data_IF_930756717116
#
_entry.id   IF_930756717116
#
_cell.length_a   1.000
_cell.length_b   1.000
_cell.length_c   1.000
_cell.angle_alpha   90.00
_cell.angle_beta   90.00
_cell.angle_gamma   90.00
#
_symmetry.space_group_name_H-M   'P 1'
#
loop_
_entity.id
_entity.type
_entity.pdbx_description
1 polymer ?
#
# COMPACT_ATOMS: atom_id res chain seq x y z
N UNK A 1 13.07 25.86 -27.33
CA UNK A 1 14.62 25.72 -27.87
C UNK A 1 15.03 26.91 -28.58
N UNK A 2 14.55 27.66 -29.08
CA UNK A 2 15.28 28.68 -29.64
C UNK A 2 16.05 29.56 -28.73
N UNK A 3 15.18 30.05 -27.63
CA UNK A 3 15.99 30.81 -26.40
C UNK A 3 17.14 30.33 -25.70
N UNK A 4 17.44 28.99 -25.48
CA UNK A 4 18.11 28.48 -24.80
C UNK A 4 19.16 28.48 -26.02
N UNK A 5 19.30 28.11 -27.26
CA UNK A 5 20.33 28.12 -28.23
C UNK A 5 20.57 29.64 -28.50
N UNK A 6 20.10 30.45 -28.52
CA UNK A 6 20.81 31.94 -28.42
C UNK A 6 21.14 32.51 -27.15
N UNK A 7 20.83 32.09 -25.77
CA UNK A 7 21.48 31.97 -24.77
C UNK A 7 22.80 31.28 -24.39
N UNK A 8 23.10 30.00 -25.08
CA UNK A 8 23.70 29.53 -24.77
C UNK A 8 25.02 29.92 -25.57
N UNK A 9 24.73 30.17 -27.17
CA UNK A 9 25.64 31.06 -27.89
C UNK A 9 25.74 32.15 -27.17
N UNK A 10 25.59 32.97 -26.82
CA UNK A 10 25.83 34.58 -25.97
C UNK A 10 26.39 34.06 -24.94
N UNK A 11 25.92 33.21 -24.01
CA UNK A 11 26.82 32.48 -22.79
C UNK A 11 28.68 31.31 -23.19
N UNK A 12 28.95 31.27 -24.74
CA UNK A 12 29.68 31.06 -25.09
C UNK A 12 30.22 29.21 -25.16
N UNK A 13 29.02 28.83 -25.02
CA UNK A 13 28.70 27.23 -25.20
C UNK A 13 28.99 27.25 -26.37
N UNK A 14 29.73 25.77 -26.53
CA UNK A 14 30.05 25.18 -27.77
C UNK A 14 28.63 24.71 -28.45
N UNK A 15 28.84 25.04 -29.70
CA UNK A 15 27.80 24.58 -30.15
C UNK A 15 26.98 23.38 -30.49
N UNK A 16 28.35 22.33 -30.67
CA UNK A 16 28.09 20.51 -30.30
C UNK A 16 27.63 20.14 -28.97
N UNK A 17 27.53 21.32 -28.16
CA UNK A 17 26.93 20.74 -26.39
C UNK A 17 25.48 21.17 -26.59
N UNK A 18 25.39 23.02 -27.29
CA UNK A 18 23.99 22.90 -26.94
C UNK A 18 23.02 22.39 -28.05
N UNK A 19 23.32 21.98 -29.05
CA UNK A 19 22.46 20.80 -30.00
C UNK A 19 22.49 19.46 -29.15
N UNK A 20 23.82 18.91 -28.25
CA UNK A 20 23.32 17.42 -28.19
C UNK A 20 22.38 17.62 -26.90
N UNK A 21 22.65 18.55 -25.91
CA UNK A 21 21.99 18.96 -24.62
C UNK A 21 20.46 19.31 -25.13
N UNK A 22 19.99 19.92 -26.82
CA UNK A 22 18.37 19.92 -26.62
C UNK A 22 17.77 18.62 -27.53
N UNK A 23 19.04 17.93 -28.14
CA UNK A 23 18.11 16.40 -28.76
C UNK A 23 18.06 15.54 -27.72
N UNK A 24 19.11 16.06 -26.61
CA UNK A 24 18.91 14.87 -25.11
C UNK A 24 17.86 15.25 -24.13
N UNK A 25 16.78 16.54 -24.82
CA UNK A 25 16.02 17.31 -23.70
C UNK A 25 14.70 16.66 -24.26
N UNK A 26 14.60 16.33 -22.81
CA UNK A 26 13.01 14.93 -23.09
C UNK A 26 11.60 15.27 -22.38
N UNK A 27 12.23 17.31 -21.44
CA UNK A 27 10.86 17.87 -21.26
C UNK A 27 11.50 18.69 -19.71
N UNK A 28 10.40 19.48 -19.54
CA UNK A 28 10.44 19.92 -18.00
C UNK A 28 9.57 19.36 -17.45
N UNK A 29 10.00 18.31 -16.21
CA UNK A 29 8.70 18.17 -15.20
C UNK A 29 7.48 19.43 -15.19
N UNK A 30 6.69 18.57 -15.05
CA UNK A 30 5.08 19.13 -15.04
C UNK A 30 5.12 19.95 -16.47
N UNK A 31 5.19 19.69 -17.31
CA UNK A 31 5.16 20.26 -18.65
C UNK A 31 4.57 19.39 -20.04
N UNK A 32 3.54 19.18 -20.06
CA UNK A 32 3.26 17.85 -20.31
C UNK A 32 3.73 16.97 -20.17
N UNK A 33 4.35 16.44 -19.30
CA UNK A 33 4.81 15.22 -18.88
C UNK A 33 4.04 14.10 -18.54
N UNK A 34 4.89 13.44 -19.76
CA UNK A 34 4.24 11.79 -19.90
C UNK A 34 4.03 10.92 -18.63
N UNK A 35 3.43 10.90 -17.71
CA UNK A 35 3.46 10.62 -16.36
C UNK A 35 3.28 8.59 -16.39
N UNK A 36 2.48 8.30 -17.38
CA UNK A 36 2.47 6.84 -17.79
C UNK A 36 1.53 6.63 -18.92
N UNK A 37 1.68 5.22 -19.77
CA UNK A 37 1.50 5.21 -20.53
C UNK A 37 1.46 3.71 -20.31
N UNK A 38 0.31 3.11 -19.96
CA UNK A 38 -0.02 1.77 -19.78
C UNK A 38 -1.39 1.05 -20.68
N UNK A 39 -1.11 0.37 -21.10
CA UNK A 39 -2.31 -0.10 -22.24
C UNK A 39 -2.52 0.94 -23.11
N UNK A 40 -3.92 1.23 -23.73
CA UNK A 40 -3.96 2.39 -24.59
C UNK A 40 -4.27 4.18 -24.15
N UNK A 41 -3.85 3.50 -22.87
CA UNK A 41 -4.69 5.20 -21.88
C UNK A 41 -3.12 6.12 -21.67
N UNK A 42 -3.46 7.29 -21.68
CA UNK A 42 -2.07 8.37 -21.69
C UNK A 42 -2.79 9.14 -20.11
N UNK A 43 -1.61 9.28 -19.82
CA UNK A 43 -1.66 10.14 -18.67
C UNK A 43 -0.43 10.89 -18.39
N UNK A 44 -0.80 12.75 -18.42
CA UNK A 44 -0.27 13.84 -18.92
C UNK A 44 -0.17 15.17 -17.13
N UNK A 45 0.70 15.41 -16.79
CA UNK A 45 1.06 16.45 -16.00
C UNK A 45 1.27 17.70 -16.64
N UNK A 46 0.57 18.41 -16.24
CA UNK A 46 0.95 20.12 -16.95
C UNK A 46 0.39 21.18 -15.56
N UNK A 47 1.99 22.12 -15.42
CA UNK A 47 2.02 23.18 -14.58
C UNK A 47 0.58 23.97 -15.29
N UNK A 48 -0.18 23.92 -15.73
CA UNK A 48 -1.38 24.99 -16.11
C UNK A 48 -2.43 25.29 -15.56
N UNK A 49 -2.25 26.42 -14.95
CA UNK A 49 -3.48 26.67 -13.78
C UNK A 49 -4.21 28.35 -14.12
N UNK A 50 -3.43 28.84 -15.19
CA UNK A 50 -4.50 30.20 -15.63
C UNK A 50 -5.41 29.49 -16.50
N UNK A 51 -6.61 30.03 -17.22
CA UNK A 51 -7.49 29.84 -18.05
C UNK A 51 -6.75 29.75 -19.46
N UNK A 52 -5.76 30.49 -19.91
CA UNK A 52 -5.20 30.55 -21.17
C UNK A 52 -4.02 29.56 -21.08
N UNK A 53 -3.32 29.29 -20.20
CA UNK A 53 -2.54 28.30 -19.98
C UNK A 53 -2.79 26.88 -20.21
N UNK A 54 -4.59 26.87 -19.41
CA UNK A 54 -5.55 25.28 -19.85
C UNK A 54 -6.02 25.34 -20.97
N UNK A 55 -6.21 26.43 -21.64
CA UNK A 55 -7.13 26.39 -23.43
C UNK A 55 -5.84 25.97 -23.56
N UNK A 56 -4.62 26.68 -24.03
CA UNK A 56 -3.74 26.10 -24.76
C UNK A 56 -2.78 24.88 -24.65
N UNK A 57 -2.89 24.21 -23.46
CA UNK A 57 -2.47 23.09 -22.96
C UNK A 57 -3.71 21.75 -23.95
N UNK A 58 -4.91 22.35 -23.18
CA UNK A 58 -5.55 21.07 -23.87
C UNK A 58 -5.92 21.12 -25.17
N UNK A 59 -6.07 22.23 -26.10
CA UNK A 59 -5.60 22.48 -27.59
C UNK A 59 -4.50 21.61 -28.21
N UNK A 60 -3.37 22.04 -27.67
CA UNK A 60 -2.11 21.53 -28.27
C UNK A 60 -2.46 19.47 -28.15
N UNK A 61 -2.73 19.28 -26.79
CA UNK A 61 -3.22 17.57 -26.68
C UNK A 61 -3.96 17.43 -27.84
N UNK A 62 -4.84 17.85 -27.78
CA UNK A 62 -6.20 17.53 -28.90
C UNK A 62 -5.26 17.59 -30.42
N UNK A 63 -4.48 18.82 -30.45
CA UNK A 63 -3.61 18.29 -32.47
C UNK A 63 -3.03 16.95 -32.28
N UNK A 64 -2.41 16.49 -31.37
CA UNK A 64 -1.70 15.43 -30.83
C UNK A 64 -2.86 14.29 -30.68
N UNK A 65 -3.80 14.11 -30.27
CA UNK A 65 -4.88 13.03 -30.09
C UNK A 65 -6.03 13.82 -30.55
N UNK A 66 -6.11 13.65 -32.45
CA UNK A 66 -7.34 13.99 -32.75
C UNK A 66 -8.83 13.40 -32.34
N UNK A 67 -8.46 12.55 -32.73
CA UNK A 67 -9.77 11.06 -32.73
C UNK A 67 -10.07 10.74 -30.82
N UNK A 68 -8.86 11.04 -29.91
CA UNK A 68 -8.62 9.91 -28.74
C UNK A 68 -9.42 11.18 -27.39
N UNK A 69 -10.30 10.37 -26.34
CA UNK A 69 -11.57 11.23 -25.77
C UNK A 69 -10.23 11.05 -25.02
N UNK A 70 -10.40 12.94 -24.35
CA UNK A 70 -9.58 13.80 -23.37
C UNK A 70 -10.37 14.09 -22.38
N UNK A 71 -9.57 13.76 -21.40
CA UNK A 71 -10.44 14.24 -19.97
C UNK A 71 -9.02 15.47 -19.33
N UNK A 72 -9.94 16.56 -19.31
CA UNK A 72 -9.26 17.19 -18.69
C UNK A 72 -9.32 17.54 -17.15
N UNK A 73 -8.93 17.21 -16.00
CA UNK A 73 -8.76 17.16 -14.41
C UNK A 73 -8.04 18.40 -14.29
N UNK A 74 -8.59 19.46 -13.71
CA UNK A 74 -8.25 20.85 -13.12
C UNK A 74 -7.99 20.80 -11.49
N UNK A 75 -7.01 21.68 -11.05
CA UNK A 75 -7.24 21.94 -10.10
C UNK A 75 -6.65 23.45 -9.68
N UNK A 76 -7.78 24.01 -9.58
CA UNK A 76 -7.69 25.65 -9.42
C UNK A 76 -6.99 26.33 -8.55
N UNK A 77 -6.28 27.13 -8.78
CA UNK A 77 -5.01 27.51 -7.92
C UNK A 77 -5.88 29.19 -7.09
N UNK A 78 -5.46 28.70 -5.70
CA UNK A 78 -6.14 30.12 -4.88
C UNK A 78 -7.71 30.40 -4.99
N UNK A 79 -8.64 30.56 -4.11
CA UNK A 79 -9.04 31.42 -3.90
C UNK A 79 -9.92 32.64 -4.78
N UNK A 80 -8.99 33.31 -4.29
CA UNK A 80 -9.04 35.05 -4.59
C UNK A 80 -9.00 35.19 -6.19
N UNK A 81 -7.73 34.64 -6.43
CA UNK A 81 -7.46 34.38 -8.13
C UNK A 81 -8.48 33.41 -8.78
N UNK A 82 -8.51 32.56 -8.23
CA UNK A 82 -10.10 31.83 -9.33
C UNK A 82 -10.97 32.43 -9.68
N UNK A 83 -11.39 33.73 -8.48
CA UNK A 83 -12.56 34.23 -8.62
C UNK A 83 -12.18 35.13 -9.76
N UNK A 84 -10.83 36.23 -9.54
CA UNK A 84 -10.60 37.48 -10.36
C UNK A 84 -10.84 36.82 -11.45
N UNK A 85 -10.51 35.23 -12.57
CA UNK A 85 -10.01 34.76 -13.27
C UNK A 85 -11.34 34.02 -13.63
N UNK A 86 -12.54 34.38 -12.85
CA UNK A 86 -13.45 33.40 -13.12
C UNK A 86 -14.39 33.28 -14.45
N UNK A 87 -14.55 34.80 -14.89
CA UNK A 87 -15.35 34.86 -16.39
C UNK A 87 -14.05 34.44 -17.87
N UNK A 88 -13.15 34.33 -17.21
CA UNK A 88 -12.13 33.73 -17.99
C UNK A 88 -12.33 31.97 -18.43
N UNK A 89 -12.47 31.23 -17.57
CA UNK A 89 -12.71 29.86 -17.42
C UNK A 89 -13.88 29.54 -18.36
N UNK A 90 -14.63 30.12 -18.90
CA UNK A 90 -15.38 30.35 -20.24
C UNK A 90 -14.58 30.12 -21.55
N UNK A 91 -15.24 28.79 -21.66
CA UNK A 91 -14.18 27.94 -23.53
C UNK A 91 -12.74 27.70 -23.08
N UNK A 92 -12.11 27.55 -21.62
CA UNK A 92 -11.06 27.35 -21.40
C UNK A 92 -10.76 25.62 -21.94
N UNK A 93 -12.11 24.91 -21.92
CA UNK A 93 -11.65 23.22 -21.79
C UNK A 93 -12.42 23.05 -23.33
N UNK A 94 -12.72 23.34 -23.46
CA UNK A 94 -13.60 23.28 -24.79
C UNK A 94 -13.21 22.32 -26.00
N UNK A 95 -11.46 22.12 -26.36
CA UNK A 95 -11.63 21.27 -26.90
C UNK A 95 -10.92 19.52 -25.75
N UNK A 96 -11.71 19.74 -24.63
CA UNK A 96 -11.73 18.24 -23.50
C UNK A 96 -13.08 17.85 -23.87
N UNK A 97 -13.08 16.67 -23.81
CA UNK A 97 -14.12 15.77 -23.97
C UNK A 97 -14.77 15.62 -22.92
N UNK A 98 -14.42 15.49 -21.57
CA UNK A 98 -15.06 15.79 -20.39
C UNK A 98 -13.91 16.05 -19.42
N UNK A 99 -14.35 16.89 -18.33
CA UNK A 99 -14.06 18.15 -17.71
C UNK A 99 -14.01 17.54 -15.86
N UNK A 100 -12.88 17.60 -15.16
CA UNK A 100 -13.19 17.54 -13.75
C UNK A 100 -12.99 18.48 -13.22
N UNK A 101 -13.45 19.67 -12.47
CA UNK A 101 -13.02 20.62 -12.00
C UNK A 101 -12.38 20.05 -10.64
N UNK A 102 -11.34 19.62 -9.84
CA UNK A 102 -10.98 19.33 -8.45
C UNK A 102 -11.06 20.30 -7.46
N UNK A 103 -11.04 19.84 -6.09
CA UNK A 103 -10.47 20.86 -5.02
C UNK A 103 -9.67 22.28 -5.00
N UNK A 104 -10.14 23.34 -5.00
CA UNK A 104 -9.03 24.75 -4.97
C UNK A 104 -8.41 24.42 -4.02
N UNK A 105 -7.18 24.80 -4.86
CA UNK A 105 -6.02 24.91 -4.43
C UNK A 105 -5.51 25.53 -3.18
N UNK A 106 -5.71 25.98 -1.96
CA UNK A 106 -5.66 27.53 -1.35
C UNK A 106 -4.46 28.35 -1.01
N UNK A 107 -3.32 27.63 -1.42
CA UNK A 107 -2.33 28.07 -1.42
C UNK A 107 -1.81 28.66 -0.01
N UNK A 108 -1.77 30.01 -0.18
CA UNK A 108 -1.55 31.19 0.81
C UNK A 108 -2.85 32.31 1.39
N UNK A 109 -4.21 31.60 0.49
CA UNK A 109 -5.28 32.28 0.10
C UNK A 109 -5.96 32.20 1.21
N UNK A 110 -6.97 33.34 1.37
CA UNK A 110 -8.65 33.37 2.01
C UNK A 110 -9.19 32.51 1.61
N UNK A 111 -9.98 31.70 1.93
CA UNK A 111 -11.47 31.71 1.13
C UNK A 111 -12.08 32.15 0.80
N UNK A 112 -12.39 32.48 -0.46
CA UNK A 112 -13.60 33.63 -1.28
C UNK A 112 -14.84 32.81 -1.12
N UNK A 113 -15.93 33.41 -0.39
CA UNK A 113 -17.54 32.87 -0.55
C UNK A 113 -17.77 32.35 -1.72
N UNK A 114 -18.94 31.40 -2.04
CA UNK A 114 -19.06 30.97 -3.12
C UNK A 114 -18.11 30.67 -3.91
N UNK A 115 -16.83 30.67 -3.69
CA UNK A 115 -15.88 29.85 -4.95
C UNK A 115 -15.87 28.41 -4.43
N UNK A 116 -16.47 27.62 -5.32
CA UNK A 116 -16.29 26.05 -5.12
C UNK A 116 -15.89 25.01 -6.33
N UNK A 117 -15.24 24.30 -6.46
CA UNK A 117 -15.21 23.52 -7.68
C UNK A 117 -16.24 23.22 -8.63
N UNK A 118 -17.19 23.52 -8.26
CA UNK A 118 -18.92 23.25 -8.56
C UNK A 118 -19.47 24.69 -9.58
N UNK A 119 -18.86 25.63 -8.87
CA UNK A 119 -18.96 27.12 -9.44
C UNK A 119 -17.86 27.37 -10.45
N UNK A 120 -17.05 27.20 -10.28
CA UNK A 120 -15.78 27.19 -11.30
C UNK A 120 -16.26 26.02 -12.31
N UNK A 121 -16.78 24.79 -12.24
CA UNK A 121 -17.55 23.96 -13.48
C UNK A 121 -18.67 24.52 -13.89
N UNK A 122 -19.17 25.21 -13.58
CA UNK A 122 -20.37 25.71 -14.44
C UNK A 122 -19.70 27.12 -15.03
N UNK A 123 -18.69 28.07 -14.72
CA UNK A 123 -17.84 28.86 -15.10
C UNK A 123 -17.57 28.45 -16.55
N UNK A 124 -17.35 27.22 -16.73
CA UNK A 124 -16.17 26.70 -17.75
C UNK A 124 -17.52 26.69 -19.01
N UNK A 125 -18.49 26.77 -19.00
CA UNK A 125 -19.90 26.77 -19.75
C UNK A 125 -20.24 25.66 -20.63
N UNK A 126 -19.07 24.24 -19.94
CA UNK A 126 -19.12 22.96 -20.71
C UNK A 126 -20.11 22.28 -19.62
N UNK A 127 -20.71 21.51 -20.74
CA UNK A 127 -21.93 20.56 -20.08
C UNK A 127 -21.19 19.39 -19.50
N UNK A 128 -19.82 18.63 -19.83
CA UNK A 128 -19.34 17.28 -19.22
C UNK A 128 -18.50 17.96 -18.20
N UNK A 129 -18.37 19.50 -17.85
CA UNK A 129 -17.76 19.75 -16.44
C UNK A 129 -18.46 19.64 -15.72
N UNK A 130 -17.41 18.91 -14.35
CA UNK A 130 -18.28 18.38 -13.60
C UNK A 130 -17.38 18.92 -12.33
N UNK A 131 -17.94 19.72 -10.97
CA UNK A 131 -17.41 20.07 -9.63
C UNK A 131 -17.55 19.18 -8.74
N UNK A 132 -15.93 18.75 -8.31
CA UNK A 132 -15.86 17.52 -6.98
C UNK A 132 -15.11 17.82 -5.69
N UNK A 133 -15.58 17.57 -4.81
CA UNK A 133 -15.31 18.10 -3.64
C UNK A 133 -13.68 17.69 -2.95
N UNK A 134 -13.15 16.10 -3.35
CA UNK A 134 -12.06 15.43 -2.62
C UNK A 134 -11.67 14.83 -4.28
N UNK A 135 -10.21 14.57 -4.26
CA UNK A 135 -9.09 13.74 -4.94
C UNK A 135 -10.43 12.14 -5.12
N UNK A 136 -10.68 11.63 -4.35
CA UNK A 136 -11.63 10.16 -4.20
C UNK A 136 -12.42 10.43 -5.24
N UNK A 137 -13.31 11.79 -5.43
CA UNK A 137 -14.56 11.41 -6.38
C UNK A 137 -13.89 11.77 -7.55
N UNK A 138 -12.64 11.94 -7.87
CA UNK A 138 -12.16 12.18 -9.29
C UNK A 138 -11.43 10.57 -9.46
N UNK A 139 -11.07 10.25 -8.61
CA UNK A 139 -10.56 8.83 -8.53
C UNK A 139 -12.05 7.90 -9.07
N UNK A 140 -13.38 7.92 -8.53
CA UNK A 140 -14.25 7.18 -8.52
C UNK A 140 -14.72 7.40 -10.10
N UNK A 141 -14.91 8.96 -10.36
CA UNK A 141 -15.31 8.86 -11.41
C UNK A 141 -14.63 8.82 -13.05
N UNK A 142 -13.12 8.89 -12.85
CA UNK A 142 -12.50 8.12 -13.74
C UNK A 142 -12.27 6.36 -13.79
N UNK A 143 -12.28 6.08 -12.76
CA UNK A 143 -12.40 4.30 -12.42
C UNK A 143 -13.59 3.89 -13.44
N UNK A 144 -14.88 4.67 -13.15
CA UNK A 144 -16.41 4.66 -13.77
C UNK A 144 -16.24 4.65 -14.74
N UNK A 145 -15.71 5.54 -15.32
CA UNK A 145 -15.82 6.26 -17.09
C UNK A 145 -14.92 6.71 -18.15
N UNK A 146 -13.45 6.89 -17.38
CA UNK A 146 -12.22 6.01 -18.54
C UNK A 146 -12.43 5.14 -19.12
N UNK A 147 -12.01 5.10 -20.45
CA UNK A 147 -12.22 3.52 -21.26
C UNK A 147 -10.71 3.51 -22.14
N UNK A 148 -10.24 2.59 -22.47
CA UNK A 148 -9.25 2.12 -23.44
C UNK A 148 -8.86 3.15 -24.37
N UNK A 149 -8.01 3.94 -24.64
CA UNK A 149 -7.63 5.17 -25.70
C UNK A 149 -7.86 6.39 -25.32
N UNK A 150 -8.43 6.50 -24.21
CA UNK A 150 -8.44 7.72 -23.73
C UNK A 150 -7.19 8.27 -23.70
N UNK A 151 -7.37 9.73 -23.31
CA UNK A 151 -6.28 10.45 -22.87
C UNK A 151 -6.17 11.35 -21.76
N UNK A 152 -5.33 11.40 -20.48
CA UNK A 152 -6.36 12.31 -19.11
C UNK A 152 -4.95 12.87 -19.17
N UNK A 153 -5.29 14.40 -18.97
CA UNK A 153 -4.43 15.84 -18.50
C UNK A 153 -4.73 15.67 -17.50
N UNK A 154 -3.42 15.84 -16.33
CA UNK A 154 -3.96 17.02 -15.72
C UNK A 154 -3.10 17.64 -15.11
N UNK A 155 -3.85 18.80 -14.85
CA UNK A 155 -3.48 20.53 -14.84
C UNK A 155 -3.21 21.40 -13.37
N UNK A 156 -2.52 21.97 -13.42
CA UNK A 156 -2.59 22.71 -11.94
C UNK A 156 -1.30 23.56 -11.27
N UNK A 157 -0.98 23.70 -9.97
CA UNK A 157 -0.02 24.41 -9.95
C UNK A 157 0.26 24.19 -8.12
N UNK A 158 -0.78 23.34 -7.56
CA UNK A 158 -0.87 23.18 -6.15
C UNK A 158 -0.43 21.43 -6.19
N UNK A 159 -0.95 20.85 -5.89
CA UNK A 159 -0.89 19.14 -5.82
C UNK A 159 -1.34 18.41 -6.42
N UNK A 160 -1.77 18.95 -7.41
CA UNK A 160 -2.30 17.60 -9.16
C UNK A 160 -1.43 16.93 -9.45
N UNK A 161 0.26 17.10 -9.36
CA UNK A 161 1.13 16.43 -9.62
C UNK A 161 0.93 15.02 -8.88
N UNK A 162 0.62 15.11 -7.61
CA UNK A 162 0.23 13.54 -6.69
C UNK A 162 -0.85 13.17 -7.57
N UNK A 163 -1.80 13.97 -7.64
CA UNK A 163 -3.54 13.11 -8.53
C UNK A 163 -2.60 12.53 -9.69
N UNK A 164 -1.98 13.23 -10.33
CA UNK A 164 -1.37 12.49 -12.28
C UNK A 164 -0.63 10.91 -11.58
N UNK A 165 -0.22 11.36 -10.45
CA UNK A 165 0.96 9.97 -10.34
C UNK A 165 0.04 9.17 -9.48
N UNK A 166 -0.93 9.47 -8.65
CA UNK A 166 -1.89 8.29 -8.11
C UNK A 166 -3.54 7.84 -9.15
N UNK A 167 -3.69 8.59 -9.99
CA UNK A 167 -4.24 8.01 -11.09
C UNK A 167 -3.95 7.26 -11.48
N UNK A 168 -2.40 7.22 -11.70
CA UNK A 168 -1.93 6.47 -12.48
C UNK A 168 -2.32 4.84 -11.42
N UNK A 169 -2.02 4.82 -10.46
CA UNK A 169 -2.64 3.72 -9.51
C UNK A 169 -3.30 3.26 -9.43
N UNK A 170 -4.73 4.04 -9.66
CA UNK A 170 -6.22 4.09 -9.39
C UNK A 170 -6.65 3.11 -10.97
N UNK A 171 -5.84 3.93 -11.92
CA UNK A 171 -6.44 2.84 -13.32
C UNK A 171 -5.66 2.03 -13.96
N UNK A 172 -4.96 1.00 -12.14
CA UNK A 172 -4.38 -0.09 -12.65
C UNK A 172 -5.86 -0.92 -12.22
N UNK A 173 -7.03 -0.22 -11.66
CA UNK A 173 -7.70 -1.21 -10.65
C UNK A 173 -8.66 -1.90 -11.90
N UNK A 174 -9.16 -0.98 -12.88
CA UNK A 174 -10.30 -2.08 -13.96
C UNK A 174 -10.47 -0.94 -15.36
N UNK A 175 -9.29 -1.29 -16.17
CA UNK A 175 -9.98 -0.77 -17.92
C UNK A 175 -9.50 -1.87 -19.08
N UNK A 176 -10.20 -3.25 -19.01
CA UNK A 176 -10.44 -3.72 -20.49
C UNK A 176 -9.25 -4.20 -20.97
N UNK A 177 -8.38 -5.32 -20.13
CA UNK A 177 -8.43 -6.88 -20.56
C UNK A 177 -7.31 -7.15 -18.73
N UNK A 178 -8.22 -7.18 -17.87
CA UNK A 178 -7.70 -8.31 -16.90
C UNK A 178 -6.84 -9.18 -17.17
N UNK A 179 -6.04 -9.26 -17.43
CA UNK A 179 -4.62 -10.44 -17.66
C UNK A 179 -4.12 -10.20 -16.75
N UNK A 180 -3.96 -10.80 -15.62
CA UNK A 180 -3.07 -11.09 -14.70
C UNK A 180 -1.69 -11.49 -15.41
N UNK A 181 -0.69 -10.81 -14.71
CA UNK A 181 0.63 -10.73 -15.20
C UNK A 181 1.32 -12.11 -14.93
N UNK A 182 1.40 -12.97 -15.39
CA UNK A 182 2.38 -14.18 -14.90
C UNK A 182 3.45 -13.72 -15.75
N UNK A 183 4.85 -13.58 -14.80
CA UNK A 183 6.24 -13.41 -14.96
C UNK A 183 6.66 -14.59 -14.89
N UNK A 184 7.54 -15.20 -15.73
CA UNK A 184 8.43 -16.55 -15.81
C UNK A 184 9.70 -16.37 -15.08
N UNK A 185 10.20 -17.16 -14.66
CA UNK A 185 12.01 -17.29 -14.26
C UNK A 185 12.09 -16.12 -13.05
N UNK A 186 11.57 -16.24 -11.75
CA UNK A 186 11.34 -14.59 -11.05
C UNK A 186 12.42 -15.11 -9.94
N UNK A 187 13.42 -14.22 -9.55
CA UNK A 187 14.09 -14.48 -8.56
C UNK A 187 13.29 -13.95 -7.45
N UNK A 188 13.34 -15.10 -6.01
CA UNK A 188 12.48 -15.04 -4.65
C UNK A 188 13.43 -14.11 -4.00
N UNK A 189 14.60 -14.22 -3.85
CA UNK A 189 15.50 -13.60 -2.81
C UNK A 189 15.11 -11.92 -2.49
N UNK A 190 15.02 -10.95 -3.80
CA UNK A 190 14.51 -9.94 -3.30
C UNK A 190 13.04 -9.97 -2.09
N UNK A 191 12.40 -10.73 -2.44
CA UNK A 191 11.00 -10.74 -2.08
C UNK A 191 10.92 -11.23 -0.91
N UNK A 192 11.67 -11.65 0.51
CA UNK A 192 11.82 -12.17 2.07
C UNK A 192 12.55 -11.14 2.08
N UNK A 193 12.61 -10.99 3.69
CA UNK A 193 13.23 -10.61 4.01
C UNK A 193 14.36 -11.10 5.02
N UNK A 194 14.80 -12.39 4.55
CA UNK A 194 16.33 -13.13 4.52
C UNK A 194 16.58 -12.84 3.53
N UNK A 195 16.38 -12.42 2.51
CA UNK A 195 17.13 -11.77 1.14
C UNK A 195 17.62 -13.05 0.96
N UNK A 196 17.48 -14.14 0.97
CA UNK A 196 17.55 -15.55 0.55
C UNK A 196 16.66 -16.38 -0.55
N UNK A 197 16.86 -17.18 -1.26
CA UNK A 197 15.90 -17.86 -2.04
C UNK A 197 16.08 -18.29 -3.51
N UNK A 198 15.95 -19.20 -4.54
CA UNK A 198 16.26 -19.27 -5.85
C UNK A 198 14.70 -18.93 -6.90
N UNK A 199 15.07 -19.41 -7.68
CA UNK A 199 13.89 -18.89 -8.48
C UNK A 199 12.55 -19.61 -8.55
N UNK A 200 11.39 -18.72 -8.59
CA UNK A 200 10.47 -19.25 -8.83
C UNK A 200 10.09 -19.50 -10.76
N UNK A 201 9.33 -20.94 -11.04
CA UNK A 201 8.98 -21.00 -12.54
C UNK A 201 8.35 -19.58 -12.84
N UNK A 202 6.96 -19.66 -12.35
CA UNK A 202 6.25 -18.28 -12.22
C UNK A 202 5.82 -17.62 -11.17
N UNK A 203 5.54 -16.58 -11.42
CA UNK A 203 5.42 -15.46 -10.16
C UNK A 203 4.29 -14.73 -10.63
N UNK A 204 2.94 -14.11 -10.04
CA UNK A 204 2.28 -13.34 -10.18
C UNK A 204 1.56 -12.64 -8.90
N UNK A 205 0.59 -11.30 -9.43
CA UNK A 205 0.20 -10.26 -8.39
C UNK A 205 -1.54 -10.65 -8.45
N UNK A 206 -2.32 -10.38 -7.55
CA UNK A 206 -3.52 -10.89 -8.04
C UNK A 206 -4.18 -9.22 -6.87
N UNK A 207 -4.69 -7.91 -7.43
CA UNK A 207 -5.40 -7.49 -6.26
C UNK A 207 -6.27 -7.45 -6.40
N UNK A 208 -7.44 -8.36 -6.61
CA UNK A 208 -8.88 -8.34 -6.74
C UNK A 208 -9.21 -10.35 -6.67
N UNK A 209 -10.09 -10.07 -6.58
CA UNK A 209 -10.74 -11.37 -6.54
C UNK A 209 -11.40 -12.31 -7.82
N UNK A 210 -11.60 -11.43 -8.82
CA UNK A 210 -11.34 -11.66 -9.97
C UNK A 210 -10.35 -12.05 -10.98
N UNK A 211 -9.23 -11.29 -10.26
CA UNK A 211 -7.60 -11.74 -11.08
C UNK A 211 -7.56 -12.82 -10.63
N UNK A 212 -8.22 -13.30 -9.17
CA UNK A 212 -7.55 -14.56 -8.50
C UNK A 212 -7.89 -15.98 -9.14
N UNK A 213 -8.92 -15.62 -9.79
CA UNK A 213 -9.94 -16.77 -10.67
C UNK A 213 -8.88 -16.53 -11.75
N UNK A 214 -8.87 -15.28 -12.66
CA UNK A 214 -7.98 -15.77 -13.82
C UNK A 214 -6.43 -16.93 -13.13
N UNK A 215 -5.71 -16.46 -12.42
CA UNK A 215 -4.51 -16.89 -12.22
C UNK A 215 -5.04 -18.60 -12.08
N UNK A 216 -6.33 -18.85 -11.24
CA UNK A 216 -6.76 -19.69 -10.34
C UNK A 216 -6.91 -21.00 -11.98
N UNK A 217 -7.36 -20.14 -13.20
CA UNK A 217 -7.41 -20.64 -14.82
C UNK A 217 -5.71 -21.23 -15.11
N UNK A 218 -5.27 -19.97 -14.77
CA UNK A 218 -3.56 -20.80 -15.68
C UNK A 218 -3.34 -21.62 -14.82
N UNK A 219 -3.73 -21.82 -13.53
CA UNK A 219 -2.72 -22.96 -12.67
C UNK A 219 -3.68 -24.30 -12.79
N UNK A 220 -4.54 -24.48 -12.90
CA UNK A 220 -5.65 -25.44 -13.75
C UNK A 220 -4.94 -25.74 -14.85
N UNK A 221 -5.16 -24.95 -15.89
CA UNK A 221 -4.28 -25.41 -17.37
C UNK A 221 -3.04 -25.96 -17.14
N UNK A 222 -2.30 -25.13 -16.82
CA UNK A 222 -0.81 -25.40 -16.59
C UNK A 222 -0.59 -26.86 -15.20
N UNK A 223 -1.26 -27.45 -15.01
CA UNK A 223 -1.01 -27.83 -13.84
C UNK A 223 0.07 -27.78 -12.71
N UNK A 224 -0.12 -26.62 -12.25
CA UNK A 224 0.81 -25.95 -11.37
C UNK A 224 0.98 -25.91 -9.64
N UNK A 225 1.96 -26.56 -9.33
CA UNK A 225 2.24 -26.08 -7.84
C UNK A 225 1.93 -24.43 -7.44
N UNK A 226 1.30 -24.25 -6.51
CA UNK A 226 1.18 -23.07 -6.02
C UNK A 226 2.13 -23.16 -4.66
N UNK A 227 2.15 -21.62 -4.32
CA UNK A 227 2.87 -21.28 -3.31
C UNK A 227 2.45 -19.62 -3.18
N UNK A 228 2.04 -19.93 -2.03
CA UNK A 228 1.32 -18.57 -1.32
C UNK A 228 2.35 -17.60 -0.83
N UNK A 229 2.60 -16.41 -1.06
CA UNK A 229 3.57 -15.47 -0.44
C UNK A 229 3.09 -13.87 -0.09
N UNK A 230 2.83 -13.98 1.04
CA UNK A 230 2.79 -12.57 1.66
C UNK A 230 3.66 -11.47 1.78
N UNK A 231 3.83 -11.21 2.92
CA UNK A 231 5.48 -9.89 2.41
C UNK A 231 6.60 -10.91 2.89
N UNK A 232 6.89 -11.82 3.00
CA UNK A 232 8.42 -12.91 2.97
C UNK A 232 8.82 -12.45 4.32
N UNK A 233 7.92 -12.22 5.37
CA UNK A 233 8.80 -11.91 6.76
C UNK A 233 9.05 -12.96 7.58
N UNK A 234 8.19 -13.92 6.85
CA UNK A 234 8.35 -15.77 8.15
C UNK A 234 8.47 -16.87 7.21
N UNK A 235 9.88 -16.56 6.28
CA UNK A 235 9.57 -17.72 5.08
C UNK A 235 11.39 -17.80 4.86
N UNK A 236 11.94 -19.31 5.09
CA UNK A 236 12.66 -19.51 4.25
C UNK A 236 12.92 -20.59 3.16
N UNK A 237 13.20 -20.11 1.88
CA UNK A 237 13.14 -20.28 0.23
C UNK A 237 14.53 -21.01 0.05
N UNK A 238 14.26 -22.08 -0.30
CA UNK A 238 15.48 -23.15 -1.15
C UNK A 238 15.89 -22.38 -2.27
N UNK A 239 17.13 -22.50 -2.12
CA UNK A 239 18.19 -21.65 -3.49
C UNK A 239 17.75 -22.59 -4.97
N UNK A 240 17.52 -23.47 -4.26
CA UNK A 240 16.65 -24.36 -5.78
C UNK A 240 15.60 -23.85 -6.35
N UNK A 241 14.87 -23.10 -5.77
CA UNK A 241 13.95 -22.26 -5.90
C UNK A 241 12.88 -23.17 -6.15
N UNK A 242 11.48 -22.59 -6.76
CA UNK A 242 9.91 -23.27 -6.73
C UNK A 242 9.95 -23.65 -8.06
N UNK A 243 9.32 -24.94 -8.37
CA UNK A 243 8.82 -25.43 -9.58
C UNK A 243 7.49 -25.48 -9.70
N UNK A 244 7.19 -24.13 -9.85
CA UNK A 244 5.56 -23.90 -10.03
C UNK A 244 5.27 -22.28 -10.02
N UNK A 245 4.40 -21.80 -9.62
CA UNK A 245 3.94 -20.66 -9.66
C UNK A 245 3.69 -20.05 -7.77
N UNK A 246 4.21 -18.79 -7.86
CA UNK A 246 4.29 -17.75 -6.67
C UNK A 246 2.83 -17.03 -6.66
N UNK A 247 2.15 -17.03 -6.21
CA UNK A 247 0.59 -16.41 -6.00
C UNK A 247 1.05 -15.25 -4.86
N UNK A 248 0.55 -13.69 -5.16
CA UNK A 248 1.26 -12.77 -3.99
C UNK A 248 -0.48 -11.85 -4.26
N UNK A 249 -0.87 -11.78 -2.99
CA UNK A 249 -2.18 -11.01 -3.27
C UNK A 249 -1.75 -9.41 -2.87
N UNK A 250 -2.18 -9.07 -3.73
CA UNK A 250 -1.74 -7.25 -3.18
C UNK A 250 -3.03 -5.97 -3.35
N UNK A 251 -4.13 -6.44 -2.98
CA UNK A 251 -5.18 -5.88 -2.65
C UNK A 251 -4.85 -5.18 -0.99
N UNK A 252 -5.68 -4.08 -0.91
CA UNK A 252 -4.73 -3.00 0.16
C UNK A 252 -5.54 -2.25 0.76
N UNK A 253 -7.09 -2.34 0.45
CA UNK A 253 -8.03 -1.42 0.74
C UNK A 253 -8.28 -1.64 2.41
N UNK A 254 -8.87 -0.10 2.83
CA UNK A 254 -9.30 -0.74 4.58
C UNK A 254 -10.93 0.08 4.51
N UNK A 255 -11.84 -0.40 4.80
CA UNK A 255 -13.54 0.01 5.24
C UNK A 255 -13.25 -0.49 6.44
N UNK A 256 -13.69 0.86 7.12
CA UNK A 256 -13.92 1.30 8.52
C UNK A 256 -15.38 1.41 9.00
N UNK A 257 -16.28 0.58 9.94
CA UNK A 257 -17.65 0.92 9.85
C UNK A 257 -17.44 0.88 11.83
N UNK A 258 -17.45 2.25 12.09
CA UNK A 258 -17.04 2.41 13.42
C UNK A 258 -15.58 1.66 14.44
N UNK A 259 -15.97 0.56 14.78
CA UNK A 259 -15.58 -0.11 15.85
C UNK A 259 -14.82 -1.43 14.77
N UNK A 260 -15.43 -1.43 13.26
CA UNK A 260 -15.18 -3.01 12.53
C UNK A 260 -14.59 -2.47 11.35
N UNK A 261 -13.17 -2.81 11.37
CA UNK A 261 -11.82 -2.48 10.63
C UNK A 261 -12.11 -3.73 9.62
N UNK A 262 -12.43 -3.99 8.18
CA UNK A 262 -11.75 -4.99 7.02
C UNK A 262 -10.80 -4.40 6.70
N UNK A 263 -9.56 -4.95 6.31
CA UNK A 263 -8.64 -5.01 5.40
C UNK A 263 -7.81 -5.44 4.49
N UNK A 264 -7.63 -5.37 3.25
CA UNK A 264 -7.64 -6.45 2.09
C UNK A 264 -6.04 -6.90 2.56
N UNK A 265 -6.10 -7.92 2.23
CA UNK A 265 -4.72 -8.72 2.90
C UNK A 265 -3.25 -8.56 2.14
N UNK A 266 -3.17 -8.05 1.54
CA UNK A 266 -2.19 -7.66 0.78
C UNK A 266 -1.41 -6.10 1.72
N UNK A 267 -2.06 -5.36 2.43
CA UNK A 267 -2.23 -4.22 2.92
C UNK A 267 -0.76 -4.68 4.30
N UNK A 268 0.57 -3.79 4.41
CA UNK A 268 1.32 -4.21 5.19
C UNK A 268 0.43 -4.31 6.72
N UNK A 269 1.02 -5.08 7.84
CA UNK A 269 0.39 -5.04 9.14
C UNK A 269 0.71 -4.13 10.05
N UNK A 270 1.51 -3.10 9.70
CA UNK A 270 1.93 -2.01 10.81
C UNK A 270 0.95 -0.58 10.07
N UNK A 271 0.97 -0.60 8.82
CA UNK A 271 -0.14 0.10 8.22
C UNK A 271 -1.63 0.16 8.71
N UNK A 272 -2.13 -1.20 8.72
CA UNK A 272 -3.19 -1.25 9.32
C UNK A 272 -2.71 -0.72 11.43
N UNK A 273 -2.36 -1.13 11.96
CA UNK A 273 -2.02 -0.84 13.57
C UNK A 273 -2.02 0.60 13.38
N UNK A 274 -1.18 1.22 12.80
CA UNK A 274 -1.14 2.63 12.39
C UNK A 274 -2.60 3.60 12.28
N UNK A 275 -3.23 2.84 10.68
CA UNK A 275 -4.31 3.71 11.21
C UNK A 275 -5.37 3.23 12.11
N UNK A 276 -5.54 1.97 12.76
CA UNK A 276 -6.27 1.88 14.15
C UNK A 276 -5.51 2.74 15.26
N UNK A 277 -4.42 3.10 15.66
CA UNK A 277 -4.33 3.74 16.77
C UNK A 277 -4.47 5.47 16.37
N UNK A 278 -4.44 5.75 15.25
CA UNK A 278 -4.74 7.27 14.61
C UNK A 278 -6.23 7.35 14.89
N UNK A 279 -6.79 6.82 15.11
CA UNK A 279 -8.37 6.49 15.12
C UNK A 279 -8.83 6.44 16.90
N UNK A 280 -8.21 5.81 17.62
CA UNK A 280 -8.38 5.83 18.92
C UNK A 280 -8.73 4.11 18.83
N UNK A 281 -8.64 3.21 18.26
CA UNK A 281 -8.88 2.23 18.24
C UNK A 281 -8.02 0.88 18.88
N UNK A 282 -8.58 0.84 19.98
CA UNK A 282 -7.52 -0.21 21.00
C UNK A 282 -7.91 -1.68 20.61
N UNK A 283 -6.56 -2.27 20.52
CA UNK A 283 -6.62 -3.50 20.22
C UNK A 283 -5.68 -4.40 19.62
N UNK A 284 -4.84 -3.75 19.06
CA UNK A 284 -3.79 -3.42 18.48
C UNK A 284 -2.46 -2.85 18.29
N UNK A 285 -2.27 -2.01 19.19
CA UNK A 285 -0.69 -1.10 19.42
C UNK A 285 0.26 -1.58 19.54
N UNK A 286 -0.11 -2.89 20.67
CA UNK A 286 1.10 -3.85 21.21
C UNK A 286 1.56 -5.07 20.02
N UNK A 287 1.00 -5.23 19.14
CA UNK A 287 1.85 -6.07 18.00
C UNK A 287 1.93 -4.43 16.33
N UNK A 288 2.32 -3.18 17.02
CA UNK A 288 2.86 -2.40 15.84
C UNK A 288 4.70 -3.02 15.53
N UNK A 289 5.07 -2.72 14.04
CA UNK A 289 6.42 -2.64 13.71
C UNK A 289 6.49 -4.16 13.34
N UNK A 290 5.32 -5.32 13.21
CA UNK A 290 5.81 -6.59 12.97
C UNK A 290 5.38 -6.53 11.46
N UNK A 291 6.05 -7.33 10.69
CA UNK A 291 6.87 -7.23 9.50
C UNK A 291 5.87 -8.55 8.80
N UNK A 292 5.44 -7.59 7.07
CA UNK A 292 4.55 -8.59 6.82
C UNK A 292 2.89 -8.06 6.12
N UNK A 293 2.01 -8.98 5.98
CA UNK A 293 1.15 -8.59 5.55
C UNK A 293 -0.44 -8.52 6.36
N UNK A 294 -1.39 -7.92 6.01
CA UNK A 294 -2.80 -7.95 6.89
C UNK A 294 -2.88 -9.72 6.76
N UNK A 295 -3.19 -10.03 5.70
CA UNK A 295 -3.57 -11.49 5.36
C UNK A 295 -2.42 -12.54 5.92
N UNK A 296 -1.29 -12.35 6.14
CA UNK A 296 -0.12 -13.60 6.93
C UNK A 296 -0.61 -13.73 8.60
N UNK A 297 -1.03 -12.54 8.69
CA UNK A 297 -1.51 -12.28 10.44
C UNK A 297 -2.03 -13.36 11.14
N UNK A 298 -2.97 -14.06 10.52
CA UNK A 298 -3.87 -14.85 11.21
C UNK A 298 -2.95 -16.26 10.81
N UNK A 299 -2.45 -16.50 9.86
CA UNK A 299 -1.82 -17.93 9.43
C UNK A 299 -0.67 -18.49 10.26
N UNK A 300 -0.18 -17.42 10.95
CA UNK A 300 0.24 -17.83 12.83
C UNK A 300 -0.25 -17.51 13.77
N UNK A 301 -1.16 -16.54 13.63
CA UNK A 301 -2.12 -15.71 14.93
C UNK A 301 -0.78 -14.83 15.71
N UNK A 302 -0.32 -14.06 14.83
CA UNK A 302 0.92 -13.00 14.98
C UNK A 302 0.29 -12.25 16.49
N UNK A 303 1.40 -11.95 17.31
CA UNK A 303 1.17 -11.52 18.82
C UNK A 303 2.54 -10.71 19.06
N UNK A 304 2.34 -9.96 19.51
CA UNK A 304 3.66 -9.66 20.39
C UNK A 304 3.45 -8.13 21.48
N UNK A 305 4.24 -8.48 22.53
CA UNK A 305 3.59 -7.32 24.12
C UNK A 305 2.53 -8.09 24.57
N UNK A 306 2.00 -9.22 25.04
CA UNK A 306 0.76 -9.51 25.22
C UNK A 306 -0.74 -9.65 24.32
N UNK A 307 -0.59 -9.14 23.26
CA UNK A 307 -1.89 -9.17 22.67
C UNK A 307 -1.42 -10.12 21.19
N UNK A 308 -2.16 -10.76 20.43
CA UNK A 308 -2.49 -11.72 19.59
C UNK A 308 -3.95 -11.44 18.59
N UNK A 309 -3.19 -11.72 17.07
CA UNK A 309 -4.45 -11.36 16.25
C UNK A 309 -5.95 -12.21 16.38
N UNK A 310 -5.96 -13.02 17.34
CA UNK A 310 -6.99 -13.70 18.09
C UNK A 310 -7.89 -12.91 18.47
N UNK A 311 -7.38 -12.26 18.93
CA UNK A 311 -7.97 -11.60 20.59
C UNK A 311 -9.09 -10.43 19.94
N UNK A 312 -8.62 -9.78 18.41
CA UNK A 312 -9.14 -8.74 17.91
C UNK A 312 -10.07 -9.29 16.16
N UNK A 313 -9.68 -10.14 16.04
CA UNK A 313 -10.01 -11.18 14.70
C UNK A 313 -11.41 -11.43 14.58
N UNK A 314 -13.02 -11.07 13.62
CA UNK A 314 -14.06 -11.51 14.10
C UNK A 314 -14.04 -12.52 13.41
N UNK A 315 -13.50 -12.29 12.09
CA UNK A 315 -13.71 -12.89 10.20
C UNK A 315 -12.80 -13.04 9.45
N UNK A 316 -12.07 -13.73 8.53
CA UNK A 316 -11.64 -13.24 7.68
C UNK A 316 -11.81 -13.84 6.41
N UNK A 317 -12.04 -13.83 5.27
CA UNK A 317 -11.82 -14.26 3.96
C UNK A 317 -11.19 -14.97 2.83
N UNK A 318 -11.03 -16.26 1.92
CA UNK A 318 -9.96 -16.80 1.75
C UNK A 318 -10.56 -17.51 0.17
N UNK A 319 -9.44 -17.40 -0.66
CA UNK A 319 -9.62 -17.99 -2.07
C UNK A 319 -8.80 -19.81 -1.88
N UNK A 320 -9.76 -20.73 -1.73
CA UNK A 320 -9.40 -21.94 -1.68
C UNK A 320 -8.85 -22.50 -2.80
N UNK A 321 -7.40 -22.94 -3.24
CA UNK A 321 -6.73 -22.86 -4.09
C UNK A 321 -7.26 -24.48 -4.79
N UNK A 322 -7.35 -25.11 -4.42
CA UNK A 322 -7.89 -26.29 -4.66
C UNK A 322 -9.10 -26.45 -5.67
N UNK A 323 -10.22 -25.60 -5.15
CA UNK A 323 -11.49 -25.53 -5.61
C UNK A 323 -11.67 -24.15 -6.53
N UNK A 324 -10.81 -23.11 -6.55
CA UNK A 324 -11.38 -22.08 -6.84
C UNK A 324 -12.42 -21.03 -6.48
N UNK A 325 -12.96 -21.77 -4.87
CA UNK A 325 -14.46 -21.10 -4.07
C UNK A 325 -13.96 -20.17 -3.00
N UNK A 326 -14.31 -19.23 -2.78
CA UNK A 326 -14.10 -18.39 -2.12
C UNK A 326 -14.96 -18.60 -0.47
N UNK A 327 -14.27 -18.79 0.82
CA UNK A 327 -14.51 -18.98 2.22
C UNK A 327 -14.61 -18.41 2.70
N UNK A 328 -15.65 -18.21 3.89
CA UNK A 328 -15.26 -17.26 5.42
C UNK A 328 -15.08 -17.70 6.15
N UNK A 329 -14.22 -17.74 6.55
CA UNK A 329 -13.60 -18.10 8.26
C UNK A 329 -14.21 -17.34 9.36
N UNK A 330 -14.76 -17.50 10.45
CA UNK A 330 -15.25 -17.24 11.83
C UNK A 330 -14.03 -17.09 12.45
N UNK A 331 -13.82 -16.14 13.92
CA UNK A 331 -12.29 -16.29 14.34
C UNK A 331 -12.13 -17.83 14.80
N UNK A 332 -13.65 -18.59 15.24
CA UNK A 332 -14.18 -19.95 16.05
C UNK A 332 -13.11 -20.71 14.86
N UNK A 333 -13.55 -20.59 13.47
CA UNK A 333 -12.56 -21.76 12.51
C UNK A 333 -11.21 -22.03 12.54
N UNK A 334 -10.87 -20.56 12.41
CA UNK A 334 -9.47 -20.26 12.51
C UNK A 334 -8.65 -21.29 13.42
N UNK A 335 -9.28 -21.80 14.46
CA UNK A 335 -8.32 -22.41 15.53
C UNK A 335 -6.98 -22.09 16.11
N UNK A 336 -7.39 -20.43 16.29
CA UNK A 336 -5.93 -20.17 16.93
C UNK A 336 -5.30 -20.73 18.44
N UNK A 337 -4.27 -20.57 17.79
CA UNK A 337 -3.17 -21.33 19.38
C UNK A 337 -1.67 -20.56 19.31
N UNK A 338 -1.07 -20.70 20.52
CA UNK A 338 0.52 -19.76 19.85
C UNK A 338 0.93 -20.12 18.41
N UNK A 339 1.28 -19.39 18.36
CA UNK A 339 1.72 -19.31 17.05
C UNK A 339 1.70 -20.34 15.63
N UNK A 340 0.11 -20.27 15.67
CA UNK A 340 -0.74 -22.13 15.19
C UNK A 340 -1.76 -21.36 14.70
N UNK A 341 -2.75 -21.84 13.74
CA UNK A 341 -3.91 -21.65 13.55
C UNK A 341 -4.44 -22.90 12.81
N UNK A 342 -5.19 -23.19 12.29
CA UNK A 342 -6.19 -23.94 10.80
C UNK A 342 -5.20 -23.93 10.04
N UNK A 343 -4.82 -22.70 9.63
CA UNK A 343 -4.04 -22.40 8.23
C UNK A 343 -2.55 -22.86 7.93
N UNK A 344 -2.09 -23.53 9.46
CA UNK A 344 -0.61 -23.69 9.98
C UNK A 344 -1.06 -25.02 9.42
N UNK A 345 -1.40 -25.68 10.17
CA UNK A 345 -1.66 -27.32 10.13
C UNK A 345 -1.36 -28.43 8.82
N UNK A 346 -0.46 -29.03 8.75
CA UNK A 346 -0.02 -30.02 7.14
C UNK A 346 -0.94 -29.81 6.15
N UNK A 347 -2.41 -30.40 6.65
CA UNK A 347 -3.23 -30.51 5.90
C UNK A 347 -3.94 -29.64 5.28
N UNK A 348 -3.61 -28.24 5.93
CA UNK A 348 -4.19 -27.43 5.15
C UNK A 348 -3.41 -26.06 4.96
N UNK A 349 -2.48 -26.32 4.88
CA UNK A 349 -0.53 -25.13 4.89
C UNK A 349 -0.81 -25.28 3.07
N UNK A 350 -0.61 -23.46 2.75
CA UNK A 350 -0.92 -23.34 1.38
C UNK A 350 -2.28 -23.65 0.75
N UNK A 351 -2.97 -24.03 0.78
CA UNK A 351 -4.35 -24.53 0.24
C UNK A 351 -5.74 -23.27 0.34
N UNK A 352 -5.22 -22.57 1.04
CA UNK A 352 -6.05 -20.94 1.48
C UNK A 352 -5.69 -19.35 1.66
N UNK A 353 -5.86 -18.92 0.15
CA UNK A 353 -5.28 -18.08 0.08
C UNK A 353 -5.84 -16.73 0.49
N UNK A 354 -5.97 -16.22 2.10
CA UNK A 354 -6.37 -14.98 2.60
C UNK A 354 -6.79 -13.58 2.02
N UNK A 355 -8.06 -13.29 1.70
CA UNK A 355 -8.48 -12.37 0.56
C UNK A 355 -8.39 -10.58 1.51
N UNK A 356 -9.15 -11.36 2.26
CA UNK A 356 -9.41 -9.83 3.64
C UNK A 356 -9.75 -10.48 5.33
N UNK A 357 -9.30 -9.59 6.01
CA UNK A 357 -9.52 -10.21 7.48
C UNK A 357 -10.41 -8.33 8.14
N UNK A 358 -11.11 -9.41 8.99
CA UNK A 358 -12.19 -8.04 9.58
C UNK A 358 -11.53 -8.48 11.19
N UNK A 359 -11.66 -7.14 11.63
CA UNK A 359 -11.24 -6.63 13.19
C UNK A 359 -12.12 -5.90 13.86
N UNK A 360 -12.60 -6.50 15.13
CA UNK A 360 -13.25 -5.54 16.03
C UNK A 360 -12.37 -5.06 17.18
N UNK A 361 -12.49 -3.95 17.46
CA UNK A 361 -11.82 -3.17 18.43
C UNK A 361 -12.47 -2.32 19.01
N UNK A 362 -11.34 -1.81 19.83
CA UNK A 362 -12.37 -1.13 21.45
C UNK A 362 -12.59 0.80 21.44
N UNK A 363 -13.12 1.31 20.32
CA UNK A 363 -13.15 2.85 20.36
C UNK A 363 -12.89 3.19 22.00
N UNK A 364 -11.95 4.35 22.02
CA UNK A 364 -11.95 4.88 23.50
C UNK A 364 -11.58 4.03 24.83
N UNK A 365 -10.59 2.89 24.33
CA UNK A 365 -10.25 1.90 25.05
C UNK A 365 -8.81 2.65 25.02
N UNK A 366 -8.49 2.31 26.87
CA UNK A 366 -7.02 2.40 27.15
C UNK A 366 -6.02 1.25 26.60
N UNK A 367 -4.92 1.55 26.58
CA UNK A 367 -3.86 0.59 26.52
C UNK A 367 -4.07 -0.64 26.96
N UNK A 368 -3.95 -2.14 26.40
CA UNK A 368 -3.83 -3.34 27.23
C UNK A 368 -2.09 -3.84 27.20
N UNK A 369 -1.51 -3.36 28.07
CA UNK A 369 -0.24 -3.59 28.26
C UNK A 369 -0.12 -4.61 29.57
N UNK A 370 0.00 -5.86 29.00
CA UNK A 370 0.23 -6.98 29.46
C UNK A 370 2.18 -7.60 30.00
N UNK A 371 2.61 -6.56 29.14
CA UNK A 371 4.20 -7.66 29.36
C UNK A 371 5.10 -6.71 30.16
N UNK A 372 5.74 -7.15 30.60
CA UNK A 372 6.97 -7.03 31.92
C UNK A 372 7.44 -5.66 31.38
N UNK A 373 8.03 -5.68 30.31
CA UNK A 373 9.40 -4.75 29.95
C UNK A 373 8.57 -3.89 29.38
N UNK A 374 7.75 -3.77 28.06
CA UNK A 374 6.75 -2.62 27.99
C UNK A 374 6.24 -1.66 29.03
N UNK A 375 5.61 -2.42 30.74
CA UNK A 375 5.13 -1.39 31.98
C UNK A 375 6.20 -0.83 31.88
N UNK A 376 7.50 -1.53 32.13
CA UNK A 376 8.64 -1.04 32.71
C UNK A 376 9.55 0.37 32.08
N UNK A 377 9.45 -0.21 30.80
CA UNK A 377 9.68 1.34 29.57
C UNK A 377 8.88 2.39 29.65
N UNK A 378 7.40 1.85 29.52
CA UNK A 378 6.51 2.98 29.96
C UNK A 378 6.86 3.87 31.06
N UNK A 379 6.86 3.00 32.10
CA UNK A 379 6.87 3.72 34.08
C UNK A 379 8.29 4.76 33.76
N UNK A 380 9.43 4.20 32.92
CA UNK A 380 10.85 5.19 33.04
C UNK A 380 10.78 6.14 32.33
N UNK A 381 9.80 6.03 31.22
CA UNK A 381 9.24 7.33 30.30
C UNK A 381 8.48 7.99 30.92
N UNK A 382 7.83 8.18 32.23
CA UNK A 382 6.84 8.78 33.50
C UNK A 382 5.48 8.87 32.62
N UNK A 383 5.46 7.71 32.03
CA UNK A 383 4.01 7.40 31.03
C UNK A 383 2.85 6.63 31.95
N UNK A 384 2.62 7.13 33.12
CA UNK A 384 1.23 6.25 33.83
C UNK A 384 0.14 6.02 33.16
N UNK A 385 -0.33 7.09 32.50
CA UNK A 385 -1.29 6.73 31.93
C UNK A 385 -1.24 6.83 30.27
N UNK A 386 -0.61 6.01 29.53
CA UNK A 386 0.03 6.00 28.22
C UNK A 386 -1.33 6.30 27.31
N UNK A 387 -1.36 6.85 26.07
CA UNK A 387 -2.21 6.53 25.08
C UNK A 387 -1.95 5.14 24.06
N UNK A 388 -2.56 5.16 23.27
CA UNK A 388 -1.97 3.87 22.25
C UNK A 388 -1.19 4.37 21.18
N UNK A 389 -0.79 5.57 21.12
CA UNK A 389 0.17 6.11 20.23
C UNK A 389 1.97 5.98 20.98
N UNK A 390 1.72 6.53 22.67
CA UNK A 390 2.86 6.01 23.51
C UNK A 390 3.26 4.61 23.27
N UNK A 391 2.19 3.68 23.68
CA UNK A 391 2.25 2.61 23.40
C UNK A 391 3.06 1.74 22.05
N UNK A 392 2.73 2.54 20.99
CA UNK A 392 2.92 2.20 19.82
C UNK A 392 4.64 2.83 19.45
N UNK A 393 4.99 3.81 19.88
CA UNK A 393 6.54 4.29 19.80
C UNK A 393 6.86 3.34 21.13
N UNK A 394 6.85 2.98 22.22
CA UNK A 394 7.51 1.95 23.13
C UNK A 394 8.01 0.94 22.68
N UNK A 395 6.50 0.23 21.63
CA UNK A 395 7.17 -0.81 21.13
C UNK A 395 8.12 -0.54 19.99
N UNK A 396 8.03 0.13 19.24
CA UNK A 396 9.22 0.15 17.92
C UNK A 396 10.63 0.66 18.92
N UNK A 397 10.53 1.30 19.86
CA UNK A 397 12.10 1.59 20.52
C UNK A 397 12.51 0.24 21.02
N UNK A 398 11.42 -0.66 21.51
CA UNK A 398 12.13 -2.22 22.47
C UNK A 398 12.04 -3.12 21.29
N UNK A 399 11.36 -2.92 20.32
CA UNK A 399 11.72 -3.89 18.71
C UNK A 399 13.04 -3.44 18.36
N UNK A 400 13.40 -2.10 18.14
CA UNK A 400 15.13 -1.59 17.43
C UNK A 400 16.03 -2.30 18.55
N UNK A 401 15.83 -2.12 19.77
CA UNK A 401 16.76 -2.65 21.07
C UNK A 401 17.22 -4.58 20.49
N UNK A 402 15.99 -4.92 20.02
CA UNK A 402 15.84 -6.16 20.31
C UNK A 402 16.21 -7.13 18.91
N UNK A 403 15.79 -6.81 17.68
CA UNK A 403 16.23 -6.87 15.95
C UNK A 403 16.00 -6.44 15.55
N UNK A 404 17.42 -7.15 14.81
CA UNK A 404 18.32 -6.38 13.66
C UNK A 404 17.14 -6.20 12.56
N UNK A 405 17.30 -5.45 12.02
CA UNK A 405 16.62 -4.70 10.86
C UNK A 405 17.33 -5.65 9.61
N UNK A 406 16.06 -6.15 8.66
CA UNK A 406 16.13 -6.83 7.80
C UNK A 406 16.93 -6.31 6.49
N UNK A 407 16.65 -5.23 6.86
CA UNK A 407 16.95 -4.31 5.27
C UNK A 407 18.70 -4.12 5.30
N UNK A 408 19.30 -4.21 6.16
CA UNK A 408 20.65 -4.25 6.86
C UNK A 408 21.20 -5.68 6.78
N UNK A 409 20.39 -6.80 7.58
CA UNK A 409 21.15 -7.82 7.87
C UNK A 409 19.83 -8.92 7.49
N UNK A 410 19.69 -9.93 6.71
CA UNK A 410 18.86 -10.26 6.17
C UNK A 410 18.09 -11.34 7.34
N UNK A 411 16.74 -11.57 7.83
CA UNK A 411 16.30 -12.55 9.14
C UNK A 411 15.11 -12.43 8.72
N UNK A 412 14.66 -12.90 9.33
CA UNK A 412 13.10 -13.26 9.36
C UNK A 412 12.55 -13.59 11.18
N UNK A 413 13.02 -12.36 12.03
CA UNK A 413 12.80 -12.07 13.25
C UNK A 413 13.30 -13.46 13.63
N UNK A 414 12.23 -13.82 15.08
CA UNK A 414 12.38 -15.11 15.75
C UNK A 414 12.28 -16.13 15.00
N UNK A 415 13.56 -16.72 15.14
CA UNK A 415 13.68 -18.15 14.23
C UNK A 415 13.05 -19.48 15.15
N UNK A 416 13.16 -19.44 16.47
CA UNK A 416 12.66 -20.29 16.93
C UNK A 416 11.38 -19.94 18.30
N UNK A 417 10.21 -20.41 18.19
CA UNK A 417 9.59 -20.22 19.08
C UNK A 417 9.63 -20.99 20.57
N UNK A 418 9.17 -20.37 21.30
CA UNK A 418 9.04 -20.01 22.81
C UNK A 418 9.11 -21.80 23.14
N UNK A 419 9.52 -22.41 24.08
CA UNK A 419 9.73 -24.12 24.47
C UNK A 419 7.93 -23.62 25.19
N UNK A 420 7.14 -24.69 25.87
CA UNK A 420 6.23 -24.97 26.91
C UNK A 420 6.65 -25.70 27.10
N UNK A 421 6.63 -25.93 28.97
CA UNK A 421 6.74 -27.05 29.51
C UNK A 421 5.84 -26.88 30.86
N UNK A 422 5.41 -28.15 31.67
CA UNK A 422 4.14 -28.49 32.53
C UNK A 422 4.95 -27.89 33.56
N UNK A 423 5.82 -27.84 34.35
CA UNK A 423 6.44 -27.45 35.63
C UNK A 423 7.52 -25.65 35.22
N UNK A 424 7.78 -24.97 36.05
CA UNK A 424 8.48 -23.93 36.22
C UNK A 424 9.79 -24.78 36.09
N UNK A 425 10.53 -24.63 35.36
CA UNK A 425 12.57 -24.64 35.68
C UNK A 425 13.13 -23.51 36.65
N UNK A 426 13.53 -23.96 37.84
CA UNK A 426 14.88 -23.25 38.36
C UNK A 426 15.97 -22.02 37.42
N UNK A 427 15.61 -21.23 37.78
CA UNK A 427 17.06 -20.46 36.85
C UNK A 427 17.00 -20.62 35.20
N UNK A 428 15.94 -20.95 34.92
CA UNK A 428 15.27 -20.87 33.94
C UNK A 428 13.97 -19.26 33.50
N UNK A 429 14.49 -18.21 32.99
CA UNK A 429 13.24 -17.07 32.84
C UNK A 429 12.29 -17.85 32.19
N UNK A 430 10.88 -18.01 32.50
CA UNK A 430 9.72 -18.46 32.19
C UNK A 430 8.50 -17.16 32.45
N UNK A 431 7.81 -17.37 31.45
CA UNK A 431 6.36 -17.11 32.32
C UNK A 431 5.01 -17.95 32.32
N UNK A 432 4.16 -17.33 33.49
CA UNK A 432 2.99 -18.26 32.62
C UNK A 432 2.26 -18.59 31.75
N UNK A 433 1.62 -19.88 31.15
CA UNK A 433 0.64 -19.70 30.13
C UNK A 433 -0.50 -21.32 30.47
N UNK A 434 -1.37 -20.65 30.72
CA UNK A 434 -2.17 -21.27 31.05
C UNK A 434 -1.52 -21.96 32.45
N UNK A 435 -2.08 -23.87 32.51
CA UNK A 435 -1.39 -24.24 33.11
C UNK A 435 0.06 -24.69 33.11
N UNK A 436 0.87 -24.10 32.32
CA UNK A 436 2.14 -24.03 31.89
C UNK A 436 2.93 -23.00 32.53
N UNK A 437 4.02 -22.86 31.95
CA UNK A 437 4.92 -22.63 31.76
C UNK A 437 5.70 -22.05 30.33
N UNK A 438 5.99 -21.06 30.06
CA UNK A 438 6.63 -20.97 28.57
C UNK A 438 8.03 -20.31 28.71
N UNK A 439 8.93 -20.85 28.14
CA UNK A 439 10.57 -20.54 28.62
C UNK A 439 10.44 -19.63 27.21
N UNK A 440 11.91 -18.69 27.86
CA UNK A 440 12.73 -17.75 26.90
C UNK A 440 13.22 -17.99 26.08
N UNK A 441 13.29 -18.62 24.62
CA UNK A 441 14.37 -18.92 23.63
C UNK A 441 15.54 -18.53 23.31
N UNK A 442 15.39 -17.09 23.26
CA UNK A 442 16.56 -16.12 23.16
C UNK A 442 17.62 -16.59 24.67
N UNK A 443 17.07 -16.89 25.56
CA UNK A 443 18.05 -16.92 26.83
C UNK A 443 18.33 -18.39 27.07
N UNK A 444 17.60 -19.65 26.45
CA UNK A 444 18.78 -20.90 26.18
C UNK A 444 18.95 -20.57 25.12
N UNK A 445 19.30 -20.00 24.05
CA UNK A 445 20.36 -19.77 22.97
C UNK A 445 21.31 -18.95 23.37
N UNK A 446 21.32 -18.24 24.30
CA UNK A 446 22.46 -17.25 24.79
C UNK A 446 23.19 -17.87 25.65
N UNK A 447 22.85 -18.69 26.40
CA UNK A 447 23.53 -19.41 27.62
C UNK A 447 24.38 -20.78 27.24
N UNK A 448 24.12 -21.32 26.66
CA UNK A 448 25.46 -22.25 25.66
C UNK A 448 26.60 -21.32 25.38
N UNK A 449 26.03 -20.25 24.47
CA UNK A 449 27.44 -19.69 23.96
C UNK A 449 28.09 -19.05 24.57
N UNK A 450 27.85 -18.57 26.11
CA UNK A 450 28.59 -18.10 27.26
C UNK A 450 29.70 -19.20 28.06
N UNK A 451 29.44 -20.81 27.53
CA UNK A 451 29.75 -21.67 28.22
C UNK A 451 30.75 -22.49 27.21
N UNK A 452 30.56 -22.28 26.15
CA UNK A 452 31.06 -23.17 24.88
C UNK A 452 30.80 -24.68 25.15
N UNK A 453 29.49 -24.69 25.39
CA UNK A 453 28.88 -26.11 25.23
C UNK A 453 28.89 -26.49 23.12
N UNK A 454 29.54 -27.54 22.69
CA UNK A 454 28.46 -27.61 21.78
C UNK A 454 27.49 -28.02 21.24
N UNK A 455 26.84 -27.05 20.27
CA UNK A 455 25.30 -27.90 20.11
C UNK A 455 25.68 -29.13 19.58
N UNK A 456 25.06 -30.27 20.36
CA UNK A 456 24.46 -31.26 19.64
C UNK A 456 23.02 -31.40 19.58
#
# INVERSE_FOLDING_TARGET
>A
ANMVYVLGKKLGIDQKIIIRSLESFTGIGRRMELITQKGHIKVFDDYAHHPTAIKTTIEGLRKEFPDLRIWAVDEPHGFARTNALFSKYKGAFDSADKIIIGPIFKARDSITFGMTPQTVALATGNKNAVGVNSFEEIKKILSEEVKRGDVILVMGAGKSYLWAREINDTLNGDLGQNNVKIKENVNLRPLTTFKIGGYAKYYTEAATEEELLEVFKFVKEKNLKTFILGGGSDILINDKGFDGIVIKFTGSSIKAEESLITAESGLTWDKLVEYSVARGLQGMECMSGIPGTVGASPIQNIGAFGQEVKDVLVSLRAFKMESGEFVNFSNKDCDFSYRESFFKKPENWQKYLITSVSFKLNPNGKPKVQYDSLLNYLKEENKENPSLSDVREAVFQLRAEKLENPSKNGNAGSFFKNPIVDKEIPGIPSYPFGSKYKLYAGWLIDKPQKRNIPHQ
#
